data_IF_275327903697
#
_entry.id   IF_275327903697
#
_cell.length_a   1.000
_cell.length_b   1.000
_cell.length_c   1.000
_cell.angle_alpha   90.00
_cell.angle_beta   90.00
_cell.angle_gamma   90.00
#
_symmetry.space_group_name_H-M   'P 1'
#
loop_
_entity.id
_entity.type
_entity.pdbx_description
1 polymer ?
#
# COMPACT_ATOMS: atom_id res chain seq x y z
N UNK A 1 25.06 21.67 0.70
CA UNK A 1 24.57 20.80 0.81
C UNK A 1 24.67 20.18 1.39
N UNK A 2 23.63 19.15 2.38
CA UNK A 2 23.29 18.31 3.07
C UNK A 2 23.76 17.36 2.69
N UNK A 3 24.54 16.04 3.86
CA UNK A 3 24.50 15.15 3.35
C UNK A 3 23.76 13.78 3.22
N UNK A 4 23.09 13.54 1.73
CA UNK A 4 21.93 12.67 1.55
C UNK A 4 22.11 11.24 3.00
N UNK A 5 22.99 10.99 3.41
CA UNK A 5 22.82 10.05 4.80
C UNK A 5 22.50 10.58 5.98
N UNK A 6 22.74 12.00 6.00
CA UNK A 6 22.19 12.48 7.02
C UNK A 6 20.45 12.13 7.72
N UNK A 7 20.32 11.66 9.04
CA UNK A 7 18.53 11.25 8.86
C UNK A 7 18.05 12.65 9.81
N UNK A 8 17.43 13.12 9.26
CA UNK A 8 16.18 14.13 10.01
C UNK A 8 15.39 13.56 10.13
N UNK A 9 15.73 13.39 11.97
CA UNK A 9 14.89 13.17 13.19
C UNK A 9 13.73 13.77 13.22
N UNK A 10 13.88 15.12 12.89
CA UNK A 10 11.96 16.30 13.55
C UNK A 10 11.11 15.38 12.41
N UNK A 11 11.67 15.68 11.22
CA UNK A 11 10.70 15.22 9.78
C UNK A 11 10.26 13.66 9.73
N UNK A 12 11.50 12.51 10.10
CA UNK A 12 10.90 11.35 10.75
C UNK A 12 9.52 11.20 11.64
N UNK A 13 9.81 11.90 12.84
CA UNK A 13 8.73 11.94 13.88
C UNK A 13 7.58 12.70 13.38
N UNK A 14 7.66 13.36 12.40
CA UNK A 14 6.35 14.52 11.80
C UNK A 14 5.74 13.07 11.06
N UNK A 15 6.04 12.66 10.29
CA UNK A 15 5.64 11.39 9.02
C UNK A 15 5.21 10.20 10.30
N UNK A 16 5.73 9.95 11.73
CA UNK A 16 5.33 9.03 12.17
C UNK A 16 3.83 9.28 12.83
N UNK A 17 3.78 10.72 13.10
CA UNK A 17 2.66 11.17 13.38
C UNK A 17 1.16 11.44 12.71
N UNK A 18 1.95 11.89 11.73
CA UNK A 18 0.79 12.16 10.26
C UNK A 18 -0.04 10.63 9.85
N UNK A 19 1.00 9.40 9.82
CA UNK A 19 0.89 7.80 9.83
C UNK A 19 0.01 7.60 10.98
N UNK A 20 0.07 7.95 12.17
CA UNK A 20 -0.82 7.55 12.93
C UNK A 20 -2.69 8.55 13.16
N UNK A 21 -2.58 9.67 12.51
CA UNK A 21 -3.53 10.47 12.54
C UNK A 21 -4.27 9.39 11.53
N UNK A 22 -3.40 9.21 10.16
CA UNK A 22 -4.08 7.87 9.17
C UNK A 22 -4.36 7.14 9.77
N UNK A 23 -4.29 6.60 10.69
CA UNK A 23 -4.51 5.03 11.32
C UNK A 23 -6.14 5.27 12.46
N UNK A 24 -6.39 6.86 13.02
CA UNK A 24 -7.46 7.39 13.26
C UNK A 24 -8.80 7.50 12.03
N UNK A 25 -8.52 8.03 10.87
CA UNK A 25 -9.43 8.78 10.19
C UNK A 25 -10.31 7.44 9.29
N UNK A 26 -11.43 7.01 9.84
CA UNK A 26 -12.17 6.32 9.09
C UNK A 26 -12.14 6.05 7.57
N UNK A 27 -12.07 7.29 6.96
CA UNK A 27 -11.70 6.70 5.45
C UNK A 27 -10.04 6.74 4.87
N UNK A 28 -9.52 6.62 5.54
CA UNK A 28 -7.71 6.30 5.54
C UNK A 28 -7.51 4.77 6.26
N UNK A 29 -8.23 4.76 7.22
CA UNK A 29 -7.43 3.87 8.10
C UNK A 29 -7.57 2.33 8.03
N UNK A 30 -6.74 1.58 7.47
CA UNK A 30 -6.71 -0.08 7.56
C UNK A 30 -7.97 -1.11 7.97
N UNK A 31 -7.93 -0.17 9.35
CA UNK A 31 -8.85 -0.48 10.72
C UNK A 31 -10.68 -0.76 10.05
N UNK A 32 -10.82 0.30 9.00
CA UNK A 32 -11.95 0.67 9.09
C UNK A 32 -12.54 -0.34 8.05
N UNK A 33 -11.78 -1.31 7.23
CA UNK A 33 -11.92 -1.98 6.28
C UNK A 33 -12.66 -3.03 7.18
N UNK A 34 -14.10 -3.42 6.13
CA UNK A 34 -14.53 -4.42 6.25
C UNK A 34 -15.15 -5.46 5.56
N UNK A 35 -15.15 -5.28 4.13
CA UNK A 35 -15.30 -6.10 2.68
C UNK A 35 -14.27 -5.67 1.97
N UNK A 36 -13.86 -6.60 0.65
CA UNK A 36 -13.25 -6.46 -0.17
C UNK A 36 -14.16 -7.72 -1.54
N UNK A 37 -14.38 -6.90 -2.01
CA UNK A 37 -15.15 -7.23 -3.39
C UNK A 37 -13.84 -7.01 -4.70
N UNK A 38 -13.80 -8.34 -5.13
CA UNK A 38 -13.39 -8.39 -6.42
C UNK A 38 -14.19 -8.47 -7.57
N UNK A 39 -13.34 -7.67 -8.96
CA UNK A 39 -14.65 -7.50 -10.11
C UNK A 39 -14.20 -8.88 -10.45
N UNK A 40 -15.26 -9.74 -11.18
CA UNK A 40 -15.40 -10.60 -12.19
C UNK A 40 -15.45 -9.80 -13.48
N UNK A 41 -14.47 -10.50 -14.57
CA UNK A 41 -15.02 -9.93 -15.70
C UNK A 41 -15.95 -8.25 -15.58
N UNK A 42 -16.62 -8.19 -16.83
CA UNK A 42 -17.24 -6.59 -17.22
C UNK A 42 -18.22 -6.35 -16.21
N UNK A 43 -18.96 -7.20 -15.51
CA UNK A 43 -19.62 -6.88 -14.29
C UNK A 43 -19.39 -5.66 -13.57
N UNK A 44 -20.58 -4.79 -13.54
CA UNK A 44 -20.43 -3.71 -12.65
C UNK A 44 -20.51 -4.64 -10.96
N UNK A 45 -20.46 -3.81 -10.51
CA UNK A 45 -20.49 -4.24 -8.62
C UNK A 45 -22.22 -2.98 -8.20
N UNK A 46 -22.81 -3.27 -8.22
CA UNK A 46 -24.04 -2.58 -7.53
C UNK A 46 -23.84 -2.32 -5.95
N UNK A 47 -24.01 -1.34 -5.63
CA UNK A 47 -23.86 -0.72 -4.03
C UNK A 47 -25.37 0.27 -3.86
N UNK A 48 -25.66 -0.28 -2.49
CA UNK A 48 -26.45 -0.01 -2.02
C UNK A 48 -28.02 -0.70 -0.94
N UNK A 49 -28.89 -0.01 -0.77
CA UNK A 49 -29.81 -1.09 0.50
C UNK A 49 -30.44 -1.71 0.09
N UNK A 50 -30.49 -2.07 -1.02
CA UNK A 50 -31.01 -3.52 -1.00
C UNK A 50 -30.48 -4.89 -1.86
N UNK A 51 -31.47 -6.26 -0.79
CA UNK A 51 -30.65 -7.03 -0.98
C UNK A 51 -30.31 -7.91 -2.09
N UNK A 52 -30.38 -7.25 -3.34
CA UNK A 52 -29.73 -7.78 -4.38
C UNK A 52 -29.06 -6.52 -5.23
N UNK A 53 -28.26 -6.05 -4.30
CA UNK A 53 -27.06 -5.63 -4.67
C UNK A 53 -25.69 -6.08 -4.59
N UNK A 54 -24.60 -6.22 -5.14
CA UNK A 54 -23.10 -6.83 -4.59
C UNK A 54 -22.71 -6.73 -3.41
N UNK A 55 -23.25 -5.14 -3.10
CA UNK A 55 -22.27 -4.91 -1.69
C UNK A 55 -23.78 -3.81 -0.76
N UNK A 56 -24.12 -4.70 -0.21
CA UNK A 56 -25.40 -4.04 0.72
C UNK A 56 -24.54 -2.92 1.64
N UNK A 57 -25.50 -2.01 1.48
CA UNK A 57 -24.98 -0.72 2.76
C UNK A 57 -26.26 -0.09 2.96
N UNK A 58 -26.51 -0.07 4.30
CA UNK A 58 -27.37 0.53 4.75
C UNK A 58 -27.50 2.30 5.08
N UNK A 59 -28.73 2.40 4.92
CA UNK A 59 -28.61 4.12 4.71
C UNK A 59 -28.94 4.91 3.95
N UNK A 60 -28.15 3.87 2.43
CA UNK A 60 -28.38 4.30 0.78
C UNK A 60 -29.56 4.13 0.46
N UNK A 61 -30.05 4.36 -0.68
CA UNK A 61 -30.54 4.48 -1.74
C UNK A 61 -30.61 2.99 -2.04
N UNK A 62 -32.03 2.18 -2.64
CA UNK A 62 -32.12 0.46 -2.56
C UNK A 62 -30.95 0.15 -3.43
N UNK A 63 -30.74 1.25 -4.72
CA UNK A 63 -29.62 0.52 -6.04
C UNK A 63 -28.90 1.97 -5.77
N UNK A 64 -28.17 2.30 -5.40
CA UNK A 64 -27.43 3.93 -5.21
C UNK A 64 -26.46 4.05 -6.53
N UNK A 65 -25.35 3.45 -6.45
CA UNK A 65 -24.39 3.47 -7.69
C UNK A 65 -23.74 1.97 -8.29
N UNK A 66 -23.51 2.41 -8.99
CA UNK A 66 -21.99 0.70 -9.62
C UNK A 66 -21.07 1.85 -9.76
N UNK A 67 -20.17 0.63 -9.77
CA UNK A 67 -18.71 0.65 -10.04
C UNK A 67 -18.28 -0.24 -11.35
N UNK A 68 -17.73 -0.02 -12.13
CA UNK A 68 -16.93 -1.04 -13.24
C UNK A 68 -15.56 -0.77 -13.39
N UNK A 69 -14.76 -1.82 -14.23
CA UNK A 69 -13.59 -1.77 -14.43
C UNK A 69 -13.81 -1.33 -16.40
N UNK A 70 -13.16 -0.13 -16.23
CA UNK A 70 -12.90 0.67 -17.63
C UNK A 70 -11.12 0.60 -18.16
N UNK A 71 -10.94 -0.35 -18.63
CA UNK A 71 -9.63 -0.57 -18.95
C UNK A 71 -8.63 -0.66 -17.39
N UNK A 72 -7.25 0.48 -17.73
CA UNK A 72 -6.72 0.36 -16.53
C UNK A 72 -7.24 1.61 -15.29
N UNK A 73 -8.85 1.81 -15.32
CA UNK A 73 -9.58 2.59 -14.50
C UNK A 73 -10.98 2.10 -14.12
N UNK A 74 -11.53 3.04 -13.21
CA UNK A 74 -12.53 2.42 -12.78
C UNK A 74 -14.13 3.26 -13.29
N UNK A 75 -15.01 3.20 -14.13
CA UNK A 75 -15.99 3.98 -14.21
C UNK A 75 -17.24 4.18 -12.79
N UNK A 76 -17.45 5.15 -12.13
CA UNK A 76 -18.25 4.75 -10.95
C UNK A 76 -19.49 5.97 -11.78
N UNK A 77 -20.68 5.28 -11.01
CA UNK A 77 -22.04 5.96 -11.86
C UNK A 77 -23.23 5.97 -10.43
N UNK A 78 -23.86 6.97 -10.19
CA UNK A 78 -24.91 7.23 -9.64
C UNK A 78 -26.16 6.77 -10.35
N UNK A 79 -26.64 5.53 -9.99
CA UNK A 79 -28.18 4.92 -11.04
C UNK A 79 -29.17 5.07 -10.55
N UNK A 80 -29.53 5.14 -9.01
CA UNK A 80 -30.39 5.85 -8.33
C UNK A 80 -31.07 7.08 -9.30
N UNK A 81 -31.80 7.89 -9.82
CA UNK A 81 -32.50 9.22 -10.13
C UNK A 81 -32.09 10.50 -9.43
N UNK A 82 -32.26 10.40 -7.94
CA UNK A 82 -31.92 11.68 -7.02
C UNK A 82 -30.73 11.19 -6.01
N UNK A 83 -29.50 9.96 -6.53
CA UNK A 83 -28.16 9.69 -6.36
C UNK A 83 -27.44 10.45 -7.17
N UNK A 84 -26.32 10.96 -5.79
CA UNK A 84 -24.85 11.38 -6.01
C UNK A 84 -24.01 10.75 -5.67
N UNK A 85 -22.56 10.70 -5.75
CA UNK A 85 -21.31 9.95 -5.37
C UNK A 85 -20.13 10.87 -5.38
N UNK A 86 -19.84 11.18 -4.26
CA UNK A 86 -18.72 12.02 -3.83
C UNK A 86 -17.06 11.14 -4.23
N UNK A 87 -16.32 11.39 -5.31
CA UNK A 87 -15.34 10.44 -5.82
C UNK A 87 -14.13 11.11 -5.50
N UNK A 88 -13.36 11.38 -4.83
CA UNK A 88 -11.65 12.29 -4.95
C UNK A 88 -10.70 11.29 -5.75
N UNK A 89 -10.17 12.15 -7.11
CA UNK A 89 -10.18 13.56 -6.31
C UNK A 89 -11.43 14.11 -7.63
N UNK A 90 -12.18 13.25 -8.15
CA UNK A 90 -13.23 13.80 -8.99
C UNK A 90 -14.45 15.13 -8.63
N UNK A 91 -14.72 15.05 -7.18
CA UNK A 91 -16.27 15.70 -6.33
C UNK A 91 -17.18 15.10 -6.64
N UNK A 92 -18.28 15.45 -6.28
CA UNK A 92 -19.82 15.14 -5.95
C UNK A 92 -20.39 15.39 -7.62
N UNK A 93 -20.55 14.36 -8.16
CA UNK A 93 -21.23 14.38 -9.43
C UNK A 93 -21.65 12.51 -9.70
N UNK A 94 -22.69 12.51 -10.84
CA UNK A 94 -23.74 11.34 -11.00
C UNK A 94 -22.83 10.16 -12.03
N UNK A 95 -21.41 10.75 -12.36
CA UNK A 95 -20.40 9.58 -13.28
C UNK A 95 -19.09 10.47 -13.50
N UNK A 96 -18.24 9.41 -12.91
CA UNK A 96 -16.88 9.73 -13.03
C UNK A 96 -15.98 8.35 -13.73
N UNK A 97 -15.02 8.61 -14.66
CA UNK A 97 -14.08 7.60 -14.76
C UNK A 97 -12.87 8.02 -13.96
N UNK A 98 -12.44 7.21 -13.07
CA UNK A 98 -11.43 7.67 -12.26
C UNK A 98 -9.91 6.51 -12.09
N UNK A 99 -8.92 6.83 -11.51
CA UNK A 99 -7.25 5.88 -11.93
C UNK A 99 -7.75 4.86 -10.35
N UNK A 100 -7.42 3.92 -10.32
CA UNK A 100 -6.41 2.70 -9.16
C UNK A 100 -6.31 4.28 -7.83
N UNK A 101 -6.52 3.80 -6.83
CA UNK A 101 -6.22 4.68 -5.38
C UNK A 101 -7.56 5.70 -5.38
N UNK A 102 -8.36 6.31 -6.31
CA UNK A 102 -9.38 6.28 -6.12
C UNK A 102 -10.17 6.04 -4.64
N UNK A 103 -10.95 7.26 -4.53
CA UNK A 103 -12.12 6.73 -3.23
C UNK A 103 -13.51 7.58 -3.76
N UNK A 104 -14.71 6.49 -3.22
CA UNK A 104 -15.75 6.85 -3.26
C UNK A 104 -16.37 6.96 -2.18
N UNK A 105 -17.14 7.85 -1.65
CA UNK A 105 -18.10 8.40 -0.34
C UNK A 105 -19.15 8.23 -0.24
N UNK A 106 -19.84 7.21 0.45
CA UNK A 106 -21.16 6.71 -0.04
C UNK A 106 -21.73 6.76 1.42
N UNK A 107 -22.62 7.87 2.38
CA UNK A 107 -22.93 7.95 3.73
C UNK A 107 -21.68 7.97 4.70
N UNK A 108 -22.08 6.92 5.30
CA UNK A 108 -20.52 6.53 6.28
C UNK A 108 -19.53 5.40 6.00
N UNK A 109 -19.88 5.30 4.14
CA UNK A 109 -18.63 4.47 3.85
C UNK A 109 -17.75 4.93 2.86
N UNK A 110 -16.65 4.66 2.51
CA UNK A 110 -15.80 5.06 2.03
C UNK A 110 -15.10 3.64 1.12
N UNK A 111 -14.94 3.42 0.10
CA UNK A 111 -14.99 2.75 -1.46
C UNK A 111 -13.61 2.86 -1.98
N UNK A 112 -12.60 2.24 -1.51
CA UNK A 112 -11.29 2.51 -2.14
C UNK A 112 -11.38 1.14 -3.60
N UNK A 113 -10.99 2.06 -4.45
CA UNK A 113 -10.70 1.22 -5.98
C UNK A 113 -9.34 0.78 -5.91
N UNK A 114 -9.11 -0.46 -5.96
CA UNK A 114 -7.40 -0.72 -6.38
C UNK A 114 -7.31 -2.18 -7.39
N UNK A 115 -6.37 -0.96 -8.38
CA UNK A 115 -6.03 -2.02 -9.24
C UNK A 115 -4.70 -3.01 -9.95
N UNK A 116 -4.72 -3.84 -9.54
CA UNK A 116 -3.45 -4.78 -8.82
C UNK A 116 -3.18 -6.08 -10.41
N UNK A 117 -3.72 -5.90 -11.42
CA UNK A 117 -4.24 -6.43 -12.52
C UNK A 117 -5.32 -7.65 -11.55
N UNK A 118 -6.22 -7.78 -10.73
CA UNK A 118 -6.61 -7.92 -10.08
C UNK A 118 -7.36 -6.52 -9.13
N UNK A 119 -8.32 -6.09 -9.99
CA UNK A 119 -9.57 -4.79 -9.96
C UNK A 119 -9.82 -5.54 -8.74
N UNK A 120 -10.55 -4.69 -7.74
CA UNK A 120 -11.45 -4.33 -6.51
C UNK A 120 -11.65 -3.76 -6.11
N UNK A 121 -12.48 -3.76 -5.10
CA UNK A 121 -12.95 -2.59 -4.01
C UNK A 121 -13.08 -3.40 -2.72
N UNK A 122 -12.15 -2.31 -2.16
CA UNK A 122 -12.27 -2.49 -0.45
C UNK A 122 -13.16 -1.39 -0.52
N UNK A 123 -14.39 -1.82 1.00
CA UNK A 123 -15.11 -1.09 1.83
C UNK A 123 -14.27 -0.92 2.91
N UNK A 124 -14.49 0.32 3.43
CA UNK A 124 -14.32 1.10 5.04
C UNK A 124 -15.74 1.51 5.38
N UNK A 125 -15.92 1.21 6.61
CA UNK A 125 -17.25 1.87 7.33
C UNK A 125 -16.66 2.72 8.92
N UNK A 126 -16.57 3.90 9.12
CA UNK A 126 -16.25 4.34 9.89
C UNK A 126 -16.77 3.88 11.43
N UNK A 127 -17.76 2.86 11.50
CA UNK A 127 -18.47 2.42 12.27
C UNK A 127 -17.24 1.01 12.42
N UNK A 128 -16.60 1.02 11.59
CA UNK A 128 -15.85 -0.51 12.00
C UNK A 128 -15.38 -0.45 13.71
N UNK A 129 -15.78 -1.64 14.16
CA UNK A 129 -14.97 -1.49 15.64
C UNK A 129 -13.30 -1.89 16.00
N UNK A 130 -12.65 -1.90 14.37
CA UNK A 130 -11.29 -1.73 14.96
C UNK A 130 -10.92 -0.68 14.98
N UNK A 131 -11.83 0.16 13.93
CA UNK A 131 -10.86 1.86 14.51
C UNK A 131 -10.61 2.20 15.92
N UNK A 132 -11.42 1.56 16.80
CA UNK A 132 -11.26 1.74 18.18
C UNK A 132 -10.05 0.90 19.15
N UNK A 133 -10.34 -0.58 18.48
CA UNK A 133 -9.32 -1.33 19.43
C UNK A 133 -8.56 -2.00 18.66
N UNK A 134 -8.21 -1.77 17.40
CA UNK A 134 -6.79 -2.09 16.29
C UNK A 134 -5.95 -1.32 17.13
N UNK A 135 -4.23 -2.32 17.10
CA UNK A 135 -3.47 -1.38 17.64
C UNK A 135 -2.42 -0.71 16.55
N UNK A 136 -2.37 0.44 17.62
CA UNK A 136 -1.37 1.90 16.89
C UNK A 136 0.17 1.08 16.47
N UNK A 137 0.60 1.75 14.82
CA UNK A 137 1.64 1.45 14.31
C UNK A 137 2.66 1.73 15.64
N UNK A 138 4.00 0.50 15.65
CA UNK A 138 4.77 1.17 16.33
C UNK A 138 6.37 0.88 15.77
N UNK A 139 7.14 1.85 16.00
CA UNK A 139 8.65 1.76 15.61
C UNK A 139 9.68 1.88 16.61
N UNK A 140 10.56 1.28 16.01
CA UNK A 140 11.95 1.34 16.53
C UNK A 140 12.28 2.87 16.73
N UNK A 141 13.20 3.06 17.66
CA UNK A 141 13.87 4.54 17.88
C UNK A 141 14.49 4.92 16.40
N UNK A 142 14.46 5.92 16.26
CA UNK A 142 15.08 6.83 14.76
C UNK A 142 17.02 6.30 15.13
N UNK A 143 17.66 5.26 13.75
CA UNK A 143 18.51 5.58 14.22
C UNK A 143 19.54 5.53 12.58
N UNK A 144 20.71 6.59 12.52
CA UNK A 144 21.34 7.32 11.71
C UNK A 144 22.07 6.04 10.87
N UNK A 145 22.11 4.69 11.52
CA UNK A 145 23.16 3.74 11.04
C UNK A 145 22.48 3.11 10.22
N UNK A 146 21.24 2.96 10.25
CA UNK A 146 19.92 2.70 9.13
C UNK A 146 19.56 3.31 8.14
N UNK A 147 19.86 4.53 7.81
CA UNK A 147 19.71 5.60 6.68
C UNK A 147 21.78 4.92 5.76
N UNK A 148 21.50 4.49 4.72
CA UNK A 148 22.74 4.15 4.39
C UNK A 148 22.39 4.49 2.31
N UNK A 149 23.50 4.68 2.05
CA UNK A 149 23.60 5.07 0.15
C UNK A 149 23.69 3.57 -0.41
N UNK A 150 23.38 3.34 -1.71
CA UNK A 150 22.84 2.34 -1.99
C UNK A 150 23.05 2.52 -3.54
N UNK A 151 24.21 1.88 -4.21
CA UNK A 151 24.21 1.82 -5.61
C UNK A 151 23.34 0.91 -6.27
N UNK A 152 22.77 1.36 -7.63
CA UNK A 152 21.60 0.86 -8.16
C UNK A 152 22.98 0.29 -9.57
N UNK A 153 23.03 -0.95 -9.63
CA UNK A 153 23.31 -1.81 -10.45
C UNK A 153 22.14 -2.18 -11.32
N UNK A 154 21.76 -1.53 -12.37
CA UNK A 154 21.08 -1.67 -13.20
C UNK A 154 20.65 -3.08 -13.83
N UNK A 155 19.80 -3.38 -14.50
CA UNK A 155 19.66 -5.05 -15.03
C UNK A 155 19.61 -4.81 -16.60
N UNK A 156 20.72 -4.85 -17.13
CA UNK A 156 20.54 -4.42 -18.82
C UNK A 156 19.75 -4.79 -19.31
N UNK A 157 18.94 -6.08 -19.21
CA UNK A 157 18.01 -6.94 -19.98
C UNK A 157 17.05 -6.89 -18.76
N UNK A 158 16.17 -5.75 -18.39
CA UNK A 158 15.15 -5.77 -17.53
C UNK A 158 14.15 -6.81 -17.89
N UNK A 159 13.60 -7.37 -16.82
CA UNK A 159 12.95 -8.55 -17.44
C UNK A 159 11.41 -8.47 -16.32
N UNK A 160 10.40 -8.93 -16.67
CA UNK A 160 9.44 -9.23 -16.39
C UNK A 160 9.27 -10.60 -14.86
N UNK A 161 9.04 -9.93 -13.82
CA UNK A 161 8.87 -10.82 -12.21
C UNK A 161 7.54 -11.09 -11.99
N UNK A 162 7.61 -12.18 -11.70
CA UNK A 162 6.25 -12.83 -10.75
C UNK A 162 6.68 -12.53 -9.48
N UNK A 163 6.03 -11.50 -9.02
CA UNK A 163 5.70 -11.27 -7.73
C UNK A 163 4.35 -11.84 -6.84
N UNK A 164 4.30 -12.89 -5.89
CA UNK A 164 3.28 -13.39 -5.23
C UNK A 164 2.57 -12.14 -3.76
N UNK A 165 1.07 -12.30 -3.95
CA UNK A 165 0.50 -11.71 -2.69
C UNK A 165 -0.31 -12.33 -2.04
N UNK A 166 -0.53 -11.71 -0.52
CA UNK A 166 -0.86 -12.15 0.40
C UNK A 166 -1.69 -12.60 0.43
N UNK A 167 -3.14 -12.74 -0.74
CA UNK A 167 -4.09 -13.33 -1.12
C UNK A 167 -4.26 -14.27 -2.39
N UNK A 168 -2.68 -14.80 -2.59
CA UNK A 168 -2.40 -15.61 -3.58
C UNK A 168 -2.42 -15.11 -5.00
N UNK A 169 -2.68 -13.97 -5.32
CA UNK A 169 -2.82 -13.56 -6.45
C UNK A 169 -1.07 -13.33 -7.16
N UNK A 170 -0.90 -13.40 -8.53
CA UNK A 170 0.67 -13.01 -8.80
C UNK A 170 0.41 -11.61 -9.61
N UNK A 171 1.47 -11.18 -9.06
CA UNK A 171 1.56 -9.55 -9.78
C UNK A 171 2.48 -9.41 -10.70
N UNK A 172 2.63 -8.72 -12.27
CA UNK A 172 3.83 -8.43 -12.46
C UNK A 172 4.77 -7.24 -11.71
N UNK A 173 5.86 -7.12 -12.15
CA UNK A 173 7.07 -6.55 -12.01
C UNK A 173 7.90 -6.28 -12.84
N UNK A 174 8.81 -5.05 -13.05
CA UNK A 174 10.19 -4.95 -13.70
C UNK A 174 11.27 -5.30 -12.82
N UNK A 175 11.87 -5.88 -12.63
CA UNK A 175 13.42 -5.59 -12.12
C UNK A 175 13.57 -4.39 -12.49
N UNK A 176 14.32 -3.27 -11.81
CA UNK A 176 15.39 -2.15 -12.26
C UNK A 176 16.18 -2.71 -12.11
N UNK A 177 16.76 -3.31 -10.77
CA UNK A 177 18.17 -3.18 -10.91
C UNK A 177 18.63 -3.96 -9.24
N UNK A 178 19.49 -3.76 -8.89
CA UNK A 178 20.01 -4.62 -7.53
C UNK A 178 20.70 -3.34 -7.22
N UNK A 179 20.26 -3.35 -5.87
CA UNK A 179 20.88 -2.31 -4.80
C UNK A 179 21.88 -2.57 -3.78
N UNK A 180 22.94 -2.26 -4.02
CA UNK A 180 24.24 -2.46 -3.12
C UNK A 180 24.31 -1.63 -2.22
N UNK A 181 24.70 -2.00 -1.21
CA UNK A 181 25.10 -1.26 0.28
C UNK A 181 25.32 -1.90 0.99
N UNK A 182 26.18 -1.19 2.51
CA UNK A 182 26.36 -1.95 3.63
C UNK A 182 25.89 -1.41 4.66
N UNK A 183 25.34 -2.03 5.45
CA UNK A 183 24.50 -1.52 7.00
C UNK A 183 24.72 -2.48 8.15
N UNK A 184 25.52 -2.12 9.01
CA UNK A 184 25.21 -2.94 10.20
C UNK A 184 26.96 -3.61 9.95
N UNK A 185 27.85 -3.14 9.43
CA UNK A 185 29.29 -3.56 9.04
C UNK A 185 29.08 -4.54 8.13
N UNK A 186 27.51 -5.43 7.71
CA UNK A 186 27.66 -6.20 6.46
C UNK A 186 27.29 -5.53 5.09
N UNK A 187 28.01 -6.32 4.20
CA UNK A 187 27.62 -5.98 2.61
C UNK A 187 26.22 -6.71 2.55
N UNK A 188 25.29 -5.93 1.98
CA UNK A 188 24.19 -6.35 1.58
C UNK A 188 23.78 -6.13 0.14
N UNK A 189 22.68 -7.07 -0.66
CA UNK A 189 22.13 -6.46 -2.03
C UNK A 189 20.67 -7.01 -2.28
N UNK A 190 20.07 -6.20 -2.41
CA UNK A 190 18.49 -6.09 -2.67
C UNK A 190 17.84 -5.96 -4.23
N UNK A 191 16.66 -6.61 -3.85
CA UNK A 191 16.74 -6.03 -5.87
C UNK A 191 15.38 -4.60 -5.71
N UNK A 192 15.69 -4.06 -6.45
CA UNK A 192 14.82 -3.31 -6.39
C UNK A 192 13.64 -3.54 -7.90
N UNK A 193 12.59 -3.26 -7.52
CA UNK A 193 11.45 -3.73 -7.99
C UNK A 193 10.38 -2.87 -9.01
N UNK A 194 9.44 -2.62 -9.92
CA UNK A 194 8.37 -1.64 -10.08
C UNK A 194 7.48 -2.50 -10.56
N UNK A 195 6.29 -2.28 -9.37
CA UNK A 195 5.37 -3.07 -10.32
C UNK A 195 4.63 -2.46 -11.37
N UNK A 196 4.22 -3.54 -12.29
CA UNK A 196 3.62 -3.12 -13.32
C UNK A 196 1.87 -2.82 -12.96
N UNK A 197 1.49 -2.64 -12.64
CA UNK A 197 0.01 -2.00 -12.83
C UNK A 197 -0.10 -0.59 -12.98
N UNK A 198 -1.46 -0.25 -12.84
CA UNK A 198 -2.32 0.65 -13.63
C UNK A 198 -2.26 1.35 -12.04
N UNK A 199 -1.95 2.44 -12.55
CA UNK A 199 -1.46 4.08 -11.52
C UNK A 199 -0.13 3.89 -10.86
N UNK A 200 0.77 3.39 -11.13
CA UNK A 200 2.03 2.96 -10.28
C UNK A 200 3.38 3.77 -11.73
N UNK A 201 3.77 4.96 -11.26
CA UNK A 201 4.83 5.63 -11.50
C UNK A 201 5.91 4.98 -12.66
N UNK A 202 6.34 5.40 -13.11
CA UNK A 202 6.95 4.72 -14.03
C UNK A 202 8.36 5.20 -13.58
N UNK A 203 9.18 6.00 -12.72
CA UNK A 203 9.70 6.20 -11.91
C UNK A 203 9.95 5.47 -10.90
N UNK A 204 8.72 4.53 -10.60
CA UNK A 204 8.60 4.25 -9.20
C UNK A 204 10.05 3.01 -8.43
N UNK A 205 10.80 2.96 -7.27
CA UNK A 205 11.28 1.94 -7.15
C UNK A 205 10.92 1.15 -5.52
N UNK A 206 10.66 0.20 -5.56
CA UNK A 206 9.87 -0.36 -4.51
C UNK A 206 10.85 -1.34 -4.33
N UNK A 207 10.90 -1.66 -2.42
CA UNK A 207 11.87 -3.28 -1.91
C UNK A 207 10.80 -3.50 -1.40
N UNK A 208 10.59 -4.75 -1.37
CA UNK A 208 9.87 -5.61 -0.43
C UNK A 208 10.80 -6.34 0.36
N UNK A 209 11.61 -6.65 1.74
CA UNK A 209 12.21 -7.43 2.18
C UNK A 209 11.96 -8.01 3.81
N UNK A 210 12.71 -8.93 3.47
CA UNK A 210 13.03 -9.67 5.11
C UNK A 210 14.45 -9.17 5.73
N UNK A 211 14.64 -9.92 6.90
CA UNK A 211 15.75 -9.24 7.72
C UNK A 211 15.59 -10.44 9.02
N UNK A 212 16.47 -10.21 9.39
CA UNK A 212 16.71 -11.50 10.54
C UNK A 212 15.63 -10.77 11.84
N UNK A 213 15.14 -9.52 11.79
CA UNK A 213 13.55 -9.25 12.98
C UNK A 213 12.93 -10.11 12.47
N UNK A 214 12.26 -10.46 11.25
CA UNK A 214 11.26 -10.56 10.39
C UNK A 214 10.48 -11.78 11.27
N UNK A 215 9.39 -11.44 11.80
CA UNK A 215 8.79 -12.95 12.59
C UNK A 215 8.51 -12.94 13.92
N UNK A 216 9.64 -12.37 14.46
CA UNK A 216 9.99 -11.98 16.04
C UNK A 216 9.99 -10.55 16.47
N UNK A 217 10.01 -9.72 15.97
CA UNK A 217 9.99 -8.47 16.08
C UNK A 217 9.15 -7.08 15.17
N UNK A 218 9.37 -7.55 13.94
CA UNK A 218 8.64 -7.07 12.80
C UNK A 218 7.88 -8.00 11.87
N UNK A 219 7.32 -7.69 11.15
CA UNK A 219 5.85 -8.48 11.04
C UNK A 219 6.37 -10.08 9.97
N UNK A 220 5.56 -10.59 9.98
CA UNK A 220 6.20 -11.90 9.31
C UNK A 220 6.32 -11.89 7.88
N UNK A 221 5.29 -11.03 7.20
CA UNK A 221 5.88 -11.46 5.71
C UNK A 221 6.40 -10.61 5.28
N UNK A 222 7.11 -9.49 6.08
CA UNK A 222 8.10 -8.55 5.85
C UNK A 222 7.80 -6.80 5.65
N UNK A 223 9.15 -6.05 5.47
CA UNK A 223 8.58 -4.78 5.18
C UNK A 223 8.89 -4.37 3.82
N UNK A 224 8.61 -2.95 3.67
CA UNK A 224 8.64 -2.11 2.17
C UNK A 224 9.38 -0.85 2.48
N UNK A 225 10.13 -0.80 1.65
CA UNK A 225 10.87 0.67 1.39
C UNK A 225 10.74 1.43 0.11
N UNK A 226 10.75 2.22 -0.17
CA UNK A 226 10.16 3.32 -1.28
C UNK A 226 11.83 4.23 -1.40
N UNK A 227 13.03 3.63 -1.77
CA UNK A 227 13.90 4.68 -1.98
C UNK A 227 13.75 5.48 -2.51
N UNK A 228 14.59 6.90 -2.80
CA UNK A 228 14.71 7.93 -3.50
C UNK A 228 16.03 8.27 -3.90
N UNK A 229 15.91 8.18 -5.20
CA UNK A 229 17.56 8.75 -6.08
C UNK A 229 18.16 9.93 -5.38
N UNK A 230 19.13 9.91 -5.01
CA UNK A 230 20.34 11.50 -4.79
C UNK A 230 19.83 12.15 -6.01
N UNK A 231 19.73 13.44 -5.48
CA UNK A 231 19.70 14.16 -6.44
C UNK A 231 20.92 14.62 -7.39
N UNK A 232 21.24 14.54 -8.50
CA UNK A 232 22.04 14.74 -9.68
C UNK A 232 22.95 12.95 -9.51
N UNK A 233 22.62 12.31 -8.93
CA UNK A 233 23.30 10.76 -8.90
C UNK A 233 22.33 9.80 -9.14
N UNK A 234 21.69 9.73 -10.17
CA UNK A 234 20.52 8.76 -10.81
C UNK A 234 20.76 7.14 -10.27
N UNK A 235 21.71 6.55 -9.96
CA UNK A 235 22.38 5.07 -9.63
C UNK A 235 22.66 5.15 -7.93
N UNK A 236 22.78 6.27 -7.57
CA UNK A 236 22.71 6.56 -5.86
C UNK A 236 21.42 7.00 -5.79
N UNK A 237 21.22 5.83 -4.25
CA UNK A 237 19.76 6.09 -3.89
C UNK A 237 19.97 6.26 -2.11
N UNK A 238 19.50 6.48 -1.36
CA UNK A 238 19.11 6.85 -0.16
C UNK A 238 18.35 5.68 0.45
N UNK A 239 18.77 4.42 1.00
CA UNK A 239 17.87 3.80 1.76
C UNK A 239 18.04 3.94 3.39
N UNK A 240 16.68 4.46 3.14
CA UNK A 240 15.98 4.87 5.04
C UNK A 240 15.08 3.72 5.49
N UNK A 241 16.34 2.69 6.29
CA UNK A 241 15.31 1.86 6.72
C UNK A 241 14.69 2.25 8.15
N UNK A 242 14.53 3.66 8.53
CA UNK A 242 14.11 3.97 10.03
C UNK A 242 12.72 4.70 8.82
N UNK A 243 12.41 4.12 7.63
CA UNK A 243 11.50 4.59 7.09
C UNK A 243 10.59 3.29 6.76
N UNK A 244 11.16 1.89 6.75
CA UNK A 244 10.39 0.62 6.47
C UNK A 244 9.55 0.63 7.03
N UNK A 245 8.16 0.55 6.37
CA UNK A 245 6.67 0.28 6.66
C UNK A 245 6.64 -1.41 6.50
N UNK A 246 5.49 -1.66 7.25
CA UNK A 246 4.94 -2.58 7.10
C UNK A 246 3.64 -2.42 6.03
N UNK A 247 3.68 -3.84 4.87
CA UNK A 247 2.25 -3.90 4.02
C UNK A 247 0.93 -3.59 4.60
N UNK A 248 0.35 -3.42 3.97
CA UNK A 248 -1.77 -2.89 5.05
C UNK A 248 -1.99 -4.27 5.37
N UNK A 249 -1.96 -5.34 4.53
CA UNK A 249 -2.25 -6.77 4.88
C UNK A 249 -1.83 -7.04 6.48
N UNK A 250 -0.91 -6.28 6.80
CA UNK A 250 -0.26 -6.37 8.42
C UNK A 250 -1.75 -6.03 9.75
N UNK A 251 -2.52 -5.04 8.49
CA UNK A 251 -3.48 -4.07 9.62
C UNK A 251 -4.62 -5.13 9.19
N UNK A 252 -5.24 -5.31 8.19
CA UNK A 252 -6.34 -5.54 7.64
C UNK A 252 -6.39 -7.19 6.55
N UNK A 253 -6.76 -8.29 6.47
CA UNK A 253 -6.97 -8.89 5.73
C UNK A 253 -7.65 -8.56 4.13
N UNK A 254 -8.42 -7.65 4.29
CA UNK A 254 -9.02 -7.51 2.99
C UNK A 254 -8.04 -6.51 2.22
N UNK A 255 -7.01 -6.49 2.16
CA UNK A 255 -5.71 -6.18 1.59
C UNK A 255 -5.32 -7.14 0.64
N UNK A 256 -4.29 -7.05 -0.29
CA UNK A 256 -3.87 -7.66 -0.93
C UNK A 256 -2.08 -7.13 -1.37
N UNK A 257 -1.30 -7.63 -0.99
CA UNK A 257 0.18 -7.11 -0.70
C UNK A 257 0.80 -7.98 -1.35
N UNK A 258 2.28 -7.51 -1.95
CA UNK A 258 3.37 -8.33 -2.27
C UNK A 258 4.26 -8.92 -1.45
N UNK A 259 4.75 -9.65 -1.23
CA UNK A 259 5.31 -10.87 -0.58
C UNK A 259 6.78 -10.70 -1.08
N UNK A 260 7.61 -10.47 -0.51
CA UNK A 260 9.31 -10.04 -0.64
C UNK A 260 10.29 -11.55 -1.36
N UNK A 261 10.81 -10.83 -2.23
CA UNK A 261 11.09 -12.06 -3.10
C UNK A 261 12.09 -12.87 -2.03
N UNK A 262 12.69 -14.15 -2.57
CA UNK A 262 13.82 -14.83 -1.67
C UNK A 262 14.80 -14.02 -1.61
N UNK A 263 15.54 -13.54 -2.58
CA UNK A 263 17.00 -13.26 -2.79
C UNK A 263 16.63 -11.65 -1.99
N UNK A 264 15.57 -10.85 -1.56
CA UNK A 264 15.32 -9.67 -0.59
C UNK A 264 15.15 -10.13 0.93
N UNK A 265 16.30 -11.15 1.39
CA UNK A 265 16.53 -11.55 2.74
C UNK A 265 18.15 -11.39 3.19
N UNK A 266 17.61 -10.09 4.00
CA UNK A 266 19.18 -9.41 4.81
C UNK A 266 19.22 -10.27 5.94
N UNK A 267 20.84 -10.98 6.30
CA UNK A 267 21.22 -11.42 7.25
C UNK A 267 21.00 -10.93 8.43
N UNK A 268 21.43 -9.68 8.55
CA UNK A 268 21.55 -8.57 9.63
C UNK A 268 20.10 -8.35 10.15
N UNK A 269 19.91 -7.73 11.27
CA UNK A 269 18.46 -7.09 12.07
C UNK A 269 18.63 -5.94 11.63
N UNK A 270 17.22 -5.44 11.00
CA UNK A 270 17.05 -4.15 10.65
C UNK A 270 16.22 -3.64 11.90
N UNK A 271 16.99 -3.07 13.19
CA UNK A 271 15.90 -2.47 13.97
C UNK A 271 15.87 -1.06 13.63
N UNK A 272 15.37 -0.85 12.95
CA UNK A 272 14.85 0.59 12.26
C UNK A 272 13.18 0.36 11.42
N UNK A 273 12.46 1.45 11.31
CA UNK A 273 10.99 1.45 11.07
C UNK A 273 9.94 1.07 11.64
N UNK A 274 9.22 0.55 10.81
CA UNK A 274 8.07 0.10 11.79
C UNK A 274 8.22 -1.73 12.43
N UNK A 275 7.60 -1.87 13.36
CA UNK A 275 7.47 -3.04 14.34
C UNK A 275 6.43 -3.73 13.62
N UNK A 276 6.67 -5.21 14.47
CA UNK A 276 5.07 -5.92 14.30
C UNK A 276 3.88 -5.47 15.05
N UNK A 277 3.07 -4.57 14.40
CA UNK A 277 1.75 -4.44 15.15
C UNK A 277 0.91 -4.86 15.92
N UNK A 278 1.32 -6.24 15.85
CA UNK A 278 0.73 -7.48 16.61
C UNK A 278 -0.76 -7.36 16.45
N UNK A 279 -1.13 -8.53 16.63
CA UNK A 279 -2.65 -8.74 16.75
C UNK A 279 -3.17 -9.56 15.50
N UNK A 280 -2.85 -10.25 15.21
CA UNK A 280 -2.97 -11.07 13.80
C UNK A 280 -3.53 -11.84 14.45
N UNK A 281 -5.01 -11.47 13.59
CA UNK A 281 -5.94 -12.61 14.31
C UNK A 281 -5.87 -13.75 12.55
N UNK A 282 -5.51 -14.89 12.48
CA UNK A 282 -5.56 -15.75 12.08
C UNK A 282 -6.95 -16.08 11.32
#
# INVERSE_FOLDING_TARGET
MEDPATLDVEQLLAERRQTLEAFRDPHRSPYAAVDRRDFSDSHPLVLGSSDDCDVRLEGLRPRHAQIRVDGDSFLVEAIDPGAMVEVTPAGVTRRARVPPGSRVELGRYTVRLSHQNFPALVLLDEHSPRLASGPAPRWFDPDPAFRVLARLDRDPSPREEIVVSTRGNVRRAQRVGWLDFEVAGTRARLVALRLLEPGVDESAVSIFFRDATTGRETYPVGRYLDPKPVAASPDLFVLDFNRAYNPVCAFSSHYNCPVPPQENRLAVAIRAGEMDPGGHSG
#
